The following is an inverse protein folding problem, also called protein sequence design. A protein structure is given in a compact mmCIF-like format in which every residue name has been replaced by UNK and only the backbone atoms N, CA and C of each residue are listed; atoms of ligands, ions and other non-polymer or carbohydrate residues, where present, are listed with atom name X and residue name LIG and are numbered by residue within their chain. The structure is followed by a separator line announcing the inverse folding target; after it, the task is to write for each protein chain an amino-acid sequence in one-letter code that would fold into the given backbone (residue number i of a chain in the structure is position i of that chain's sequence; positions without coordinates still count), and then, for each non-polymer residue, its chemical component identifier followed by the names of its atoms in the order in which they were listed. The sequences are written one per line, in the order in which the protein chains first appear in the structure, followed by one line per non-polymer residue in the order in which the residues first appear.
data_IF_915891004812
#
_entry.id   IF_915891004812
#
_cell.length_a   1.000
_cell.length_b   1.000
_cell.length_c   1.000
_cell.angle_alpha   90.00
_cell.angle_beta   90.00
_cell.angle_gamma   90.00
#
_symmetry.space_group_name_H-M   'P 1'
#
loop_
_entity.id
_entity.type
_entity.pdbx_description
1 polymer ?
#
# COMPACT_ATOMS: atom_id res chain seq x y z
N UNK A 1 -7.37 -4.57 19.15
CA UNK A 1 -6.78 -5.68 18.70
C UNK A 1 -7.25 -5.53 17.57
N UNK A 2 -6.36 -6.05 16.25
CA UNK A 2 -6.74 -5.03 15.12
C UNK A 2 -6.63 -6.74 14.42
N UNK A 3 -7.57 -6.43 13.13
CA UNK A 3 -7.63 -7.72 12.43
C UNK A 3 -6.29 -7.90 10.88
N UNK A 4 -5.93 -9.19 11.10
CA UNK A 4 -4.81 -9.01 10.22
C UNK A 4 -5.14 -9.81 8.72
N UNK A 5 -5.17 -9.68 7.60
CA UNK A 5 -5.27 -10.69 6.96
C UNK A 5 -3.75 -10.61 5.60
N UNK A 6 -3.75 -12.07 5.53
CA UNK A 6 -2.46 -11.98 4.59
C UNK A 6 -3.25 -11.83 3.13
N UNK A 7 -1.89 -11.38 2.04
CA UNK A 7 -2.69 -11.86 0.78
C UNK A 7 -1.68 -12.10 0.05
N UNK A 8 -1.85 -12.91 -1.49
CA UNK A 8 -0.49 -13.53 -1.95
C UNK A 8 -1.67 -13.52 -3.25
N UNK A 9 -0.90 -13.38 -4.24
CA UNK A 9 -1.15 -13.22 -5.98
C UNK A 9 -0.37 -11.97 -6.62
N UNK A 10 -0.92 -11.43 -7.45
CA UNK A 10 -1.16 -9.90 -8.36
C UNK A 10 -1.89 -9.99 -9.32
N UNK A 11 -2.23 -8.64 -9.59
CA UNK A 11 -2.90 -8.47 -10.77
C UNK A 11 -2.18 -7.72 -11.99
N UNK A 12 -2.09 -8.12 -12.87
CA UNK A 12 -1.55 -7.93 -14.14
C UNK A 12 -1.92 -6.24 -14.88
N UNK A 13 -0.97 -5.46 -15.31
CA UNK A 13 -1.72 -4.26 -15.89
C UNK A 13 -0.79 -4.09 -17.33
N UNK A 14 -2.54 -4.23 -18.06
CA UNK A 14 -2.10 -4.04 -19.86
C UNK A 14 -2.03 -2.86 -20.38
N UNK A 15 -1.61 -2.20 -21.24
CA UNK A 15 -0.20 -1.89 -21.49
C UNK A 15 0.33 -1.59 -20.07
N UNK A 16 1.88 -1.74 -19.77
CA UNK A 16 2.39 -1.31 -18.83
C UNK A 16 2.10 0.10 -18.62
N UNK A 17 2.74 0.31 -16.88
CA UNK A 17 2.64 1.93 -16.48
C UNK A 17 3.69 2.45 -16.95
N UNK A 18 3.85 3.95 -17.43
CA UNK A 18 4.76 4.78 -17.68
C UNK A 18 5.30 5.13 -16.35
N UNK A 19 6.67 5.61 -16.78
CA UNK A 19 7.58 6.22 -15.58
C UNK A 19 6.57 7.33 -14.64
N UNK A 20 6.06 8.07 -14.99
CA UNK A 20 5.03 9.23 -14.19
C UNK A 20 3.64 8.59 -13.33
N UNK A 21 3.19 7.53 -13.86
CA UNK A 21 1.92 6.54 -13.44
C UNK A 21 2.96 5.93 -12.26
N UNK A 22 3.33 5.31 -13.02
CA UNK A 22 4.87 4.58 -11.63
C UNK A 22 5.01 5.12 -10.07
N UNK A 23 6.07 6.06 -10.82
CA UNK A 23 6.58 7.06 -9.37
C UNK A 23 5.02 7.79 -8.59
N UNK A 24 3.91 8.14 -9.46
CA UNK A 24 2.91 8.99 -8.57
C UNK A 24 2.48 7.58 -7.92
N UNK A 25 1.71 6.47 -8.01
CA UNK A 25 1.14 5.20 -7.57
C UNK A 25 2.20 4.97 -6.56
N UNK A 26 3.29 4.32 -6.44
CA UNK A 26 4.49 4.22 -5.31
C UNK A 26 4.17 5.87 -4.27
N UNK A 27 4.27 6.62 -5.01
CA UNK A 27 4.16 7.89 -3.92
C UNK A 27 2.71 7.96 -3.31
N UNK A 28 1.65 7.54 -4.05
CA UNK A 28 0.08 7.32 -3.54
C UNK A 28 0.23 6.47 -2.33
N UNK A 29 0.49 5.21 -2.92
CA UNK A 29 0.66 4.60 -1.71
C UNK A 29 1.45 4.18 -0.49
N UNK A 30 2.78 4.73 -0.69
CA UNK A 30 3.51 5.13 0.62
C UNK A 30 2.97 5.96 1.41
N UNK A 31 2.13 6.59 1.09
CA UNK A 31 1.78 8.34 1.89
C UNK A 31 0.50 8.13 2.71
N UNK A 32 0.36 8.30 4.07
CA UNK A 32 -1.09 8.46 4.25
C UNK A 32 -2.42 9.56 3.69
N UNK A 33 -3.17 8.74 3.32
CA UNK A 33 -5.02 9.06 2.38
C UNK A 33 -5.57 9.92 3.20
N UNK A 34 -5.10 10.83 4.30
CA UNK A 34 -5.72 11.68 5.36
C UNK A 34 -6.39 12.80 4.39
N UNK A 35 -7.41 13.90 5.11
CA UNK A 35 -7.82 14.88 4.18
C UNK A 35 -6.54 16.05 4.55
N UNK A 36 -6.02 16.42 3.55
CA UNK A 36 -4.63 17.49 2.59
C UNK A 36 -5.39 18.66 2.22
N UNK A 37 -6.80 18.46 2.06
CA UNK A 37 -7.71 19.43 1.15
C UNK A 37 -7.66 19.07 -0.18
N UNK A 38 -6.14 18.56 -0.55
CA UNK A 38 -6.27 18.05 -2.33
C UNK A 38 -5.99 16.48 -1.81
N UNK A 39 -7.09 15.90 -2.56
CA UNK A 39 -6.85 14.24 -2.51
C UNK A 39 -5.82 14.04 -3.79
N UNK A 40 -5.30 14.49 -4.30
CA UNK A 40 -4.29 13.62 -5.31
C UNK A 40 -2.84 14.28 -4.87
N UNK A 41 -2.69 15.16 -3.43
CA UNK A 41 -1.39 15.47 -3.05
C UNK A 41 -0.71 14.30 -2.59
N UNK A 42 0.67 13.89 -3.02
CA UNK A 42 1.83 13.17 -2.60
C UNK A 42 2.99 13.86 -2.41
N UNK A 43 3.29 13.14 -1.20
CA UNK A 43 4.77 14.25 -0.47
C UNK A 43 5.93 13.53 -1.40
N UNK A 44 6.72 14.38 -1.61
CA UNK A 44 8.18 14.02 -2.18
C UNK A 44 8.82 12.61 -1.57
N UNK A 45 8.65 13.12 -0.54
CA UNK A 45 8.98 11.76 0.58
C UNK A 45 8.36 11.20 1.42
N UNK A 46 7.62 10.12 1.17
CA UNK A 46 6.41 9.31 1.73
C UNK A 46 7.03 8.38 3.22
N UNK A 47 7.91 8.59 3.13
CA UNK A 47 8.29 7.76 4.19
C UNK A 47 8.82 8.89 5.30
N UNK A 48 9.29 10.04 4.78
CA UNK A 48 9.42 10.82 5.63
C UNK A 48 8.43 11.99 6.36
N UNK A 49 6.85 11.90 5.90
CA UNK A 49 5.41 11.75 6.31
C UNK A 49 5.61 12.07 7.80
N UNK A 50 4.90 13.79 8.01
CA UNK A 50 4.79 13.54 9.15
C UNK A 50 2.92 14.52 9.44
N UNK A 51 2.79 14.45 10.62
CA UNK A 51 1.30 15.18 11.02
C UNK A 51 1.75 16.57 11.19
N UNK A 52 2.58 17.23 11.42
CA UNK A 52 3.26 18.74 11.32
C UNK A 52 2.44 19.86 10.65
N UNK A 53 1.43 20.27 11.87
CA UNK A 53 0.30 21.21 11.25
C UNK A 53 -0.91 21.27 10.74
N UNK A 54 -0.99 19.89 10.75
CA UNK A 54 -2.53 19.08 10.76
C UNK A 54 -3.26 18.42 11.73
N UNK A 55 -4.57 19.18 12.38
CA UNK A 55 -5.60 19.10 12.86
C UNK A 55 -5.87 17.32 13.09
N UNK A 56 -5.94 17.04 14.17
CA UNK A 56 -5.91 15.20 14.55
C UNK A 56 -7.23 14.97 13.77
N UNK A 57 -8.46 15.70 13.62
CA UNK A 57 -9.33 15.51 13.12
C UNK A 57 -9.56 15.03 11.58
N UNK A 58 -8.93 16.06 10.96
CA UNK A 58 -8.64 15.69 9.54
C UNK A 58 -7.45 14.79 9.52
N UNK A 59 -5.86 14.76 9.94
CA UNK A 59 -5.60 13.57 9.81
C UNK A 59 -6.19 11.97 9.69
N UNK A 60 -6.86 11.97 10.69
CA UNK A 60 -7.92 10.58 11.23
C UNK A 60 -9.24 10.46 10.02
N UNK A 61 -9.11 11.65 9.70
CA UNK A 61 -10.29 11.21 8.11
C UNK A 61 -9.80 11.13 7.00
N UNK A 62 -10.10 10.05 6.13
CA UNK A 62 -9.96 10.38 4.77
C UNK A 62 -10.17 11.55 3.64
N UNK A 63 -9.28 11.81 2.89
CA UNK A 63 -9.94 12.48 1.61
C UNK A 63 -11.01 12.29 1.02
N UNK A 64 -12.09 13.35 0.53
CA UNK A 64 -13.16 12.34 0.09
C UNK A 64 -13.05 11.88 -1.05
N UNK A 65 -13.97 11.03 -0.89
CA UNK A 65 -13.91 10.20 -2.29
C UNK A 65 -12.89 8.74 -1.85
N UNK A 66 -12.15 8.75 -1.31
CA UNK A 66 -10.90 7.54 -1.06
C UNK A 66 -11.36 6.50 -0.04
N UNK A 67 -11.19 5.48 -0.06
CA UNK A 67 -11.66 4.37 0.45
C UNK A 67 -11.30 4.29 2.10
N UNK A 68 -10.55 4.77 2.20
CA UNK A 68 -9.65 4.99 3.71
C UNK A 68 -8.39 5.44 3.73
N UNK A 69 -7.40 5.89 4.95
CA UNK A 69 -6.07 6.58 5.22
C UNK A 69 -5.16 5.87 4.69
N UNK A 70 -5.36 4.50 4.33
CA UNK A 70 -3.52 4.01 3.13
C UNK A 70 -4.74 2.74 2.61
N UNK A 71 -3.60 3.56 0.87
CA UNK A 71 -3.95 2.12 0.55
C UNK A 71 -2.78 1.40 0.07
N UNK A 72 -2.98 -0.16 0.62
CA UNK A 72 -1.89 -1.11 0.74
C UNK A 72 -2.08 -2.09 -1.30
N UNK A 73 -2.22 -1.16 -2.16
CA UNK A 73 -1.99 -1.87 -3.20
C UNK A 73 -0.80 -0.80 -4.21
N UNK A 74 0.44 -1.55 -3.99
CA UNK A 74 1.64 -1.04 -4.75
C UNK A 74 2.14 -1.88 -6.02
N UNK A 75 2.51 -0.83 -6.85
CA UNK A 75 2.64 -1.30 -8.48
C UNK A 75 4.21 -1.39 -8.79
N UNK A 76 4.63 -2.87 -9.35
CA UNK A 76 6.01 -3.09 -9.75
C UNK A 76 6.77 -2.48 -10.19
N UNK A 77 8.04 -2.21 -9.87
CA UNK A 77 9.26 -1.47 -10.37
C UNK A 77 9.13 -1.15 -12.02
N UNK A 78 8.46 -2.34 -13.00
CA UNK A 78 8.43 -2.52 -14.29
C UNK A 78 6.92 -1.98 -14.95
N UNK A 79 6.11 -1.58 -13.43
CA UNK A 79 4.92 -0.84 -14.47
C UNK A 79 3.84 -1.99 -14.59
N UNK A 80 4.34 -3.28 -14.62
CA UNK A 80 3.60 -4.55 -15.10
C UNK A 80 2.22 -5.27 -14.23
N UNK A 81 2.38 -4.66 -13.06
CA UNK A 81 1.80 -5.45 -11.83
C UNK A 81 1.30 -4.78 -10.83
N UNK A 82 0.61 -5.00 -9.81
CA UNK A 82 0.00 -4.03 -9.04
C UNK A 82 -0.13 -5.46 -7.70
N UNK A 83 0.08 -5.50 -6.63
CA UNK A 83 0.53 -6.27 -5.31
C UNK A 83 -0.39 -5.81 -4.53
N UNK A 84 0.06 -7.04 -3.35
CA UNK A 84 -0.42 -6.12 -1.86
C UNK A 84 1.44 -5.41 -1.49
N UNK A 85 1.33 -4.71 -0.67
CA UNK A 85 2.39 -3.74 -0.23
C UNK A 85 3.06 -4.44 0.61
N UNK A 86 2.20 -5.44 1.39
CA UNK A 86 2.97 -6.13 2.87
C UNK A 86 2.82 -5.68 4.10
N UNK A 87 2.16 -3.97 3.90
CA UNK A 87 1.64 -3.56 5.17
C UNK A 87 0.43 -4.40 6.22
N UNK A 88 1.00 -4.42 7.37
CA UNK A 88 -0.11 -4.85 8.44
C UNK A 88 -1.68 -4.00 8.17
N UNK A 89 -2.72 -4.95 8.84
CA UNK A 89 -4.24 -4.32 8.85
C UNK A 89 -4.82 -3.32 8.00
N UNK A 90 -4.70 -4.23 6.27
CA UNK A 90 -5.30 -4.28 5.14
C UNK A 90 -6.87 -4.16 5.24
N UNK A 91 -7.28 -3.46 5.96
CA UNK A 91 -8.69 -3.41 5.78
C UNK A 91 -9.60 -2.48 4.76
N UNK A 92 -9.24 -2.21 3.50
CA UNK A 92 -9.57 -2.19 2.60
C UNK A 92 -9.21 -2.26 0.90
N UNK A 93 -8.87 -3.45 0.91
CA UNK A 93 -7.90 -4.11 -0.24
C UNK A 93 -9.13 -4.17 -1.42
N UNK A 94 -10.70 -4.64 -1.34
CA UNK A 94 -11.18 -4.55 -2.54
C UNK A 94 -11.77 -2.73 -2.88
N UNK A 95 -12.06 -2.08 -1.80
CA UNK A 95 -12.55 -0.58 -2.37
C UNK A 95 -11.08 0.04 -2.86
N UNK A 96 -10.04 -0.07 -2.18
CA UNK A 96 -8.85 0.55 -3.10
C UNK A 96 -8.17 -0.01 -3.91
N UNK A 97 -8.76 -1.45 -4.54
CA UNK A 97 -8.29 -1.89 -6.27
C UNK A 97 -9.66 -1.40 -7.10
N UNK A 98 -10.55 -1.11 -6.34
CA UNK A 98 -11.35 -0.26 -7.58
C UNK A 98 -11.51 1.13 -7.60
N UNK A 99 -10.95 1.49 -6.46
CA UNK A 99 -10.88 2.99 -6.55
C UNK A 99 -9.04 3.25 -7.76
N UNK A 100 -8.13 3.00 -7.37
CA UNK A 100 -7.11 2.65 -8.28
C UNK A 100 -7.51 2.51 -9.43
N UNK A 101 -8.17 1.62 -10.32
CA UNK A 101 -8.50 1.06 -11.15
C UNK A 101 -9.48 2.19 -11.76
N UNK A 102 -10.34 3.02 -10.87
CA UNK A 102 -11.60 3.81 -11.58
C UNK A 102 -10.97 5.32 -11.51
N UNK A 103 -9.84 5.44 -10.58
CA UNK A 103 -9.28 6.69 -10.56
C UNK A 103 -8.15 6.83 -11.44
N UNK A 104 -6.73 6.18 -11.83
CA UNK A 104 -6.19 6.25 -12.44
C UNK A 104 -5.73 5.51 -13.38
N UNK A 105 -6.15 4.01 -13.20
CA UNK A 105 -5.67 3.46 -14.57
C UNK A 105 -5.95 3.30 -15.61
N UNK A 106 -7.67 2.87 -15.52
CA UNK A 106 -8.74 2.44 -16.89
C UNK A 106 -9.10 3.22 -17.85
N UNK A 107 -9.52 3.43 -18.58
CA UNK A 107 -10.41 4.22 -19.96
C UNK A 107 -10.97 5.46 -18.87
N UNK A 108 -11.17 6.53 -19.18
CA UNK A 108 -11.77 7.48 -18.47
C UNK A 108 -11.84 7.03 -17.37
N UNK A 109 -10.37 7.25 -16.58
CA UNK A 109 -10.70 7.48 -15.42
C UNK A 109 -10.77 8.77 -14.92
N UNK A 110 -11.02 8.67 -13.74
CA UNK A 110 -11.58 10.11 -12.63
C UNK A 110 -10.99 11.48 -13.04
N UNK A 111 -9.35 10.64 -12.86
CA UNK A 111 -7.96 11.62 -12.86
C UNK A 111 -7.46 12.16 -14.01
N UNK A 112 -7.97 11.70 -15.32
CA UNK A 112 -7.72 12.13 -16.45
C UNK A 112 -7.99 13.76 -17.35
N UNK A 113 -9.35 13.90 -16.11
CA UNK A 113 -9.74 15.32 -16.25
C UNK A 113 -8.68 16.53 -15.14
N UNK A 114 -8.01 16.31 -14.76
CA UNK A 114 -6.84 17.31 -13.94
C UNK A 114 -5.66 17.81 -14.89
N UNK A 115 -5.36 18.43 -15.07
CA UNK A 115 -3.97 18.77 -15.87
C UNK A 115 -2.62 18.31 -15.28
N UNK A 116 -2.48 17.67 -13.90
CA UNK A 116 -1.62 17.33 -13.11
C UNK A 116 -1.54 16.10 -13.88
N UNK A 117 -2.22 15.11 -14.22
CA UNK A 117 -1.87 13.75 -15.06
C UNK A 117 -2.00 14.16 -16.47
N UNK A 118 -0.97 14.88 -17.38
CA UNK A 118 -1.15 15.13 -18.63
C UNK A 118 -0.66 14.05 -18.80
N UNK A 119 0.85 13.63 -18.41
CA UNK A 119 1.58 12.38 -18.84
C UNK A 119 1.24 11.14 -18.13
N UNK A 120 0.15 10.75 -17.84
CA UNK A 120 -1.09 9.69 -17.66
C UNK A 120 -1.28 8.91 -19.07
N UNK A 121 -1.73 7.82 -19.32
CA UNK A 121 -1.81 7.16 -20.45
C UNK A 121 -3.50 6.51 -20.24
N UNK A 122 -3.79 6.16 -19.23
CA UNK A 122 -5.47 5.76 -18.84
C UNK A 122 -6.10 4.80 -19.70
N UNK A 123 -4.81 4.07 -20.29
CA UNK A 123 -5.07 3.15 -21.08
C UNK A 123 -5.06 1.63 -20.88
N UNK A 124 -5.46 1.49 -19.54
CA UNK A 124 -4.94 0.14 -18.79
C UNK A 124 -5.71 -0.80 -18.54
N UNK A 125 -5.86 -2.04 -18.77
CA UNK A 125 -6.70 -3.21 -18.43
C UNK A 125 -6.34 -4.03 -17.89
N UNK A 126 -6.49 -4.51 -16.03
CA UNK A 126 -6.18 -5.11 -15.20
C UNK A 126 -7.00 -6.50 -15.25
N UNK A 127 -6.05 -7.32 -15.35
CA UNK A 127 -6.36 -8.83 -14.58
C UNK A 127 -5.82 -9.75 -14.02
N UNK A 128 -6.16 -10.08 -13.49
CA UNK A 128 -5.85 -11.51 -12.58
C UNK A 128 -6.59 -11.30 -11.07
N UNK A 129 -6.13 -11.96 -10.04
CA UNK A 129 -6.06 -12.16 -8.59
C UNK A 129 -5.35 -12.42 -7.22
N UNK A 130 -5.76 -11.50 -6.18
CA UNK A 130 -4.97 -11.97 -5.29
C UNK A 130 -5.85 -12.49 -4.22
N UNK A 131 -5.64 -13.68 -3.59
CA UNK A 131 -5.92 -14.42 -2.61
C UNK A 131 -5.66 -13.72 -0.83
N UNK A 132 -6.76 -13.71 -0.27
CA UNK A 132 -6.75 -13.29 1.09
C UNK A 132 -7.41 -14.08 2.03
N UNK A 133 -6.14 -14.27 3.55
CA UNK A 133 -6.56 -15.30 4.31
C UNK A 133 -6.53 -14.38 5.51
N UNK A 134 -7.80 -14.36 6.33
CA UNK A 134 -8.32 -13.75 7.34
C UNK A 134 -7.21 -14.90 8.52
N UNK A 135 -6.38 -13.92 9.41
CA UNK A 135 -6.08 -14.59 10.38
C UNK A 135 -6.57 -15.29 11.44
N UNK A 136 -7.69 -14.06 12.08
CA UNK A 136 -8.32 -14.24 12.79
C UNK A 136 -9.51 -15.40 12.61
N UNK A 137 -10.03 -16.31 11.77
CA UNK A 137 -11.73 -16.23 11.41
C UNK A 137 -10.94 -17.85 10.06
N UNK A 138 -9.69 -17.67 9.43
CA UNK A 138 -9.34 -18.39 8.38
C UNK A 138 -10.68 -18.46 7.08
N UNK A 139 -10.63 -17.21 7.19
CA UNK A 139 -11.81 -17.30 6.17
C UNK A 139 -10.64 -16.90 4.79
N UNK A 140 -11.39 -17.73 3.55
CA UNK A 140 -10.50 -17.55 2.17
C UNK A 140 -11.38 -17.14 1.36
N UNK A 141 -10.98 -15.88 0.73
CA UNK A 141 -11.58 -15.45 -0.46
C UNK A 141 -10.81 -14.73 -1.19
N UNK A 142 -11.08 -14.57 -2.60
CA UNK A 142 -10.33 -14.09 -3.53
C UNK A 142 -10.97 -12.87 -4.31
N UNK A 143 -9.82 -11.71 -4.25
CA UNK A 143 -9.86 -10.63 -5.30
C UNK A 143 -9.54 -10.52 -6.69
N UNK A 144 -10.89 -10.72 -7.43
CA UNK A 144 -9.88 -10.76 -8.87
C UNK A 144 -10.35 -9.58 -9.67
N UNK A 145 -9.72 -9.36 -10.72
CA UNK A 145 -9.87 -8.23 -11.40
C UNK A 145 -9.92 -8.58 -12.84
N UNK A 146 -10.89 -8.69 -13.58
CA UNK A 146 -11.08 -9.57 -14.77
C UNK A 146 -11.83 -8.04 -15.89
N UNK A 147 -10.99 -7.77 -17.11
CA UNK A 147 -11.20 -6.66 -17.51
C UNK A 147 -11.74 -5.00 -17.12
N UNK A 148 -10.73 -4.94 -15.67
CA UNK A 148 -10.60 -3.59 -15.01
C UNK A 148 -12.03 -3.78 -13.88
N UNK A 149 -13.09 -5.06 -14.34
CA UNK A 149 -14.11 -5.28 -12.77
C UNK A 149 -13.63 -5.91 -11.69
N UNK A 150 -13.71 -5.41 -10.57
CA UNK A 150 -13.09 -6.19 -9.16
C UNK A 150 -14.56 -6.95 -8.85
N UNK A 151 -14.04 -7.87 -8.71
CA UNK A 151 -15.15 -9.04 -7.54
C UNK A 151 -14.27 -9.45 -6.54
N UNK A 152 -15.28 -10.05 -5.75
CA UNK A 152 -14.83 -10.61 -4.69
C UNK A 152 -15.76 -12.16 -4.48
N UNK A 153 -14.64 -13.02 -3.68
CA UNK A 153 -15.80 -14.61 -3.61
C UNK A 153 -14.85 -15.27 -2.57
N UNK A 154 -16.07 -15.94 -1.93
CA UNK A 154 -14.98 -16.72 -0.77
C UNK A 154 -15.22 -17.92 -1.26
N UNK A 155 -14.27 -18.60 -0.70
CA UNK A 155 -13.57 -20.12 -0.69
C UNK A 155 -13.38 -20.80 -0.13
N UNK A 156 -13.36 -20.33 1.16
CA UNK A 156 -13.54 -20.97 2.71
C UNK A 156 -14.17 -19.77 3.74
N UNK A 157 -15.52 -20.17 4.34
CA UNK A 157 -16.30 -19.13 4.48
C UNK A 157 -15.15 -19.58 6.42
N UNK A 158 -15.51 -18.21 7.03
CA UNK A 158 -15.12 -17.61 8.33
C UNK A 158 -15.41 -19.01 9.37
N UNK A 159 -14.36 -19.81 10.52
CA UNK A 159 -14.80 -20.74 11.17
C UNK A 159 -14.41 -20.12 12.49
N UNK A 160 -14.97 -19.76 13.24
CA UNK A 160 -15.34 -19.16 14.57
C UNK A 160 -14.05 -19.96 15.38
N UNK A 161 -13.86 -21.08 15.32
CA UNK A 161 -12.85 -22.08 15.86
C UNK A 161 -11.73 -21.47 16.34
N UNK A 162 -10.93 -20.00 15.19
CA UNK A 162 -9.24 -19.82 14.96
C UNK A 162 -9.54 -18.40 15.73
N UNK A 163 -10.77 -17.54 16.36
CA UNK A 163 -10.60 -16.68 17.08
C UNK A 163 -9.75 -16.23 17.71
N UNK A 164 -9.45 -17.27 18.72
CA UNK A 164 -8.21 -17.49 19.61
C UNK A 164 -7.02 -18.64 19.63
N UNK A 165 -6.76 -19.32 18.03
CA UNK A 165 -6.52 -20.37 17.89
C UNK A 165 -4.91 -19.27 17.65
N UNK A 166 -3.54 -20.28 18.17
CA UNK A 166 -1.91 -19.29 17.87
C UNK A 166 -1.96 -19.54 16.41
N UNK A 167 -0.98 -18.78 15.91
CA UNK A 167 -0.70 -18.03 14.74
C UNK A 167 -0.59 -19.88 13.72
N UNK A 168 -0.66 -19.96 12.56
CA UNK A 168 -0.54 -21.16 11.81
C UNK A 168 1.23 -20.81 11.15
N UNK A 169 1.60 -22.26 11.46
CA UNK A 169 3.70 -21.76 11.01
C UNK A 169 3.58 -20.88 10.02
N UNK A 170 2.83 -20.65 8.78
CA UNK A 170 3.02 -19.98 8.11
C UNK A 170 2.59 -18.29 8.64
N UNK A 171 2.04 -17.96 9.17
CA UNK A 171 1.55 -16.81 9.60
C UNK A 171 2.51 -16.60 10.49
N UNK A 172 3.22 -17.37 11.54
CA UNK A 172 4.73 -17.21 12.40
C UNK A 172 5.74 -16.83 11.26
N UNK A 173 5.91 -17.36 10.50
CA UNK A 173 7.38 -17.46 9.37
C UNK A 173 7.17 -15.75 9.02
N UNK A 174 5.80 -15.29 8.75
CA UNK A 174 5.51 -14.17 7.88
C UNK A 174 5.75 -13.08 8.77
N UNK A 175 5.29 -13.54 10.01
CA UNK A 175 6.09 -12.28 11.43
C UNK A 175 7.17 -12.36 11.80
N UNK A 176 7.75 -13.16 11.77
CA UNK A 176 9.35 -13.28 11.90
C UNK A 176 10.35 -12.67 11.15
N UNK A 177 9.96 -12.70 9.50
CA UNK A 177 10.18 -11.61 8.61
C UNK A 177 10.34 -10.14 8.99
N UNK A 178 8.99 -10.10 8.80
CA UNK A 178 8.52 -8.81 9.17
C UNK A 178 9.20 -8.72 10.21
N UNK A 179 9.52 -8.95 11.53
CA UNK A 179 9.96 -8.91 12.47
C UNK A 179 11.72 -8.31 12.35
N UNK A 180 12.30 -8.91 11.33
CA UNK A 180 13.63 -9.03 10.94
C UNK A 180 13.89 -8.00 10.01
N UNK A 181 13.10 -7.74 9.54
CA UNK A 181 12.77 -6.16 8.29
C UNK A 181 13.18 -5.18 9.13
N UNK A 182 12.14 -5.17 9.97
CA UNK A 182 11.65 -4.36 11.05
C UNK A 182 13.55 -3.79 11.85
N UNK A 183 14.15 -5.02 12.59
CA UNK A 183 14.94 -4.41 12.77
C UNK A 183 16.04 -4.06 12.17
N UNK A 184 16.24 -4.53 11.12
CA UNK A 184 17.10 -4.08 10.01
C UNK A 184 16.98 -2.56 9.36
N UNK A 185 15.61 -2.25 9.26
CA UNK A 185 15.75 -0.53 9.04
C UNK A 185 15.58 -0.04 10.50
N UNK A 186 15.93 -0.05 11.27
CA UNK A 186 16.32 0.96 12.74
C UNK A 186 17.86 1.06 12.17
N UNK A 187 17.90 2.55 12.77
CA UNK A 187 18.80 3.10 12.28
C UNK A 187 19.64 2.62 13.52
N UNK A 188 21.02 2.26 12.74
CA UNK A 188 22.02 2.01 13.94
C UNK A 188 21.72 3.36 14.76
N UNK A 189 22.34 2.81 16.23
CA UNK A 189 22.31 3.95 17.14
C UNK A 189 23.34 4.91 16.94
N UNK A 190 23.08 6.17 16.63
CA UNK A 190 24.21 7.40 16.34
C UNK A 190 25.66 6.90 17.55
N UNK A 191 26.22 6.01 17.41
CA UNK A 191 27.66 6.43 18.08
C UNK A 191 27.98 7.60 17.62
N UNK A 192 28.31 8.16 18.78
CA UNK A 192 28.74 9.70 19.07
C UNK A 192 29.45 9.91 17.73
N UNK A 193 29.22 10.37 16.39
CA UNK A 193 30.44 10.46 15.67
C UNK A 193 31.39 11.75 16.10
N UNK A 194 32.09 11.21 16.66
CA UNK A 194 33.46 11.91 17.46
C UNK A 194 34.12 12.20 16.37
N UNK A 195 33.64 13.72 16.17
CA UNK A 195 34.87 14.47 14.77
C UNK A 195 36.01 14.58 15.34
N UNK A 196 36.66 13.50 15.35
CA UNK A 196 38.44 14.00 15.71
C UNK A 196 38.88 15.05 14.66
N UNK A 197 38.77 16.29 15.09
CA UNK A 197 39.79 17.33 14.64
C UNK A 197 41.07 17.01 14.34
N UNK A 198 41.43 15.97 13.29
CA UNK A 198 42.84 16.25 12.71
C UNK A 198 44.08 17.95 12.85
N UNK A 199 43.30 18.43 13.32
CA UNK A 199 43.74 19.86 13.25
C UNK A 199 45.41 20.41 14.56
N UNK A 200 44.82 19.14 15.50
CA UNK A 200 45.71 19.94 16.86
C UNK A 200 47.08 18.60 16.67
N UNK A 201 47.72 18.15 16.00
CA UNK A 201 48.85 17.43 15.89
C UNK A 201 49.92 18.52 15.81
N UNK A 202 50.36 19.46 16.32
CA UNK A 202 51.89 19.75 16.65
C UNK A 202 52.66 18.60 16.88
N UNK A 203 53.74 18.87 16.07
CA UNK A 203 54.92 17.95 16.26
C UNK A 203 55.87 19.14 17.12
#
# INVERSE_FOLDING_TARGET
MGFSTDFVGHIDIAPPLNEAETQYLLAFSGSRRYDRGDPYDVPGNPLAETRLGVPMERYNAPSAGQPNLWCDWEVCWDGCCITWSGKEKSYSMEPWLRYVIDHFLRPGAVASKDPRFEDFTFDHVLNGIVVGCRRDTKELFTLEAADNVVSRSVIRTADPRYLDYPPLAYEEEIDREATVLRRRRRPLPEEEAEVVRLADRQV
#
